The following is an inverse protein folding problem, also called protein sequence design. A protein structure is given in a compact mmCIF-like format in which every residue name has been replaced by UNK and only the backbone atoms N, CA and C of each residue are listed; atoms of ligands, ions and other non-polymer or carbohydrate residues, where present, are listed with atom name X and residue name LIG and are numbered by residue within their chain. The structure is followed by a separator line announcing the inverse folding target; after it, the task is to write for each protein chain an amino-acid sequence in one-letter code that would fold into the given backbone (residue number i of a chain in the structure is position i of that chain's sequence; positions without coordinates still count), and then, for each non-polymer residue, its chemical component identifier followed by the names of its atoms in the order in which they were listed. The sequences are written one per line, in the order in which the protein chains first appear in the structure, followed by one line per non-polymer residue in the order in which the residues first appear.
data_IF_512081867945
#
_entry.id   IF_512081867945
#
_cell.length_a   1.000
_cell.length_b   1.000
_cell.length_c   1.000
_cell.angle_alpha   90.00
_cell.angle_beta   90.00
_cell.angle_gamma   90.00
#
_symmetry.space_group_name_H-M   'P 1'
#
loop_
_entity.id
_entity.type
_entity.pdbx_description
1 polymer ?
#
# COMPACT_ATOMS: atom_id res chain seq x y z
N UNK A 1 -44.40 13.97 85.87
CA UNK A 1 -44.63 12.45 84.79
C UNK A 1 -43.19 12.43 84.73
N UNK A 2 -43.03 11.04 85.94
CA UNK A 2 -43.37 9.66 85.47
C UNK A 2 -42.39 8.75 84.01
N UNK A 3 -42.08 7.95 84.02
CA UNK A 3 -41.73 6.85 84.70
C UNK A 3 -40.14 6.52 84.48
N UNK A 4 -39.00 5.96 85.41
CA UNK A 4 -37.99 5.02 85.91
C UNK A 4 -37.84 4.05 84.74
N UNK A 5 -36.53 2.86 84.35
CA UNK A 5 -35.94 1.96 84.12
C UNK A 5 -35.56 1.93 82.63
N UNK A 6 -34.64 0.95 82.32
CA UNK A 6 -33.97 -0.23 82.57
C UNK A 6 -33.09 -0.70 81.83
N UNK A 7 -31.75 -1.26 82.82
CA UNK A 7 -30.97 -1.80 82.19
C UNK A 7 -31.01 -3.05 81.77
N UNK A 8 -30.43 -4.04 80.39
CA UNK A 8 -30.14 -5.21 80.19
C UNK A 8 -29.55 -6.05 78.80
N UNK A 9 -28.26 -6.07 78.91
CA UNK A 9 -27.16 -7.08 78.81
C UNK A 9 -27.86 -7.77 76.91
N UNK A 10 -26.50 -8.39 76.46
CA UNK A 10 -26.07 -9.49 75.92
C UNK A 10 -27.00 -10.02 74.66
N UNK A 11 -26.20 -10.26 73.49
CA UNK A 11 -25.48 -11.22 72.51
C UNK A 11 -24.68 -11.09 71.74
N UNK A 12 -23.70 -12.29 71.47
CA UNK A 12 -22.85 -11.96 71.25
C UNK A 12 -23.27 -13.10 69.56
N UNK A 13 -22.97 -12.50 68.05
CA UNK A 13 -22.99 -12.62 66.98
C UNK A 13 -21.89 -12.48 65.72
N UNK A 14 -20.76 -13.16 65.70
CA UNK A 14 -19.96 -13.02 64.88
C UNK A 14 -20.99 -13.38 63.36
N UNK A 15 -20.23 -12.22 62.49
CA UNK A 15 -20.68 -12.45 60.84
C UNK A 15 -19.60 -12.32 60.32
N UNK A 16 -19.43 -13.50 59.58
CA UNK A 16 -18.32 -13.84 58.39
C UNK A 16 -18.79 -12.81 57.13
N UNK A 17 -17.89 -12.02 56.81
CA UNK A 17 -18.54 -11.06 55.91
C UNK A 17 -17.40 -11.96 54.70
N UNK A 18 -18.29 -13.04 54.01
CA UNK A 18 -17.39 -13.30 52.42
C UNK A 18 -17.67 -12.53 51.55
N UNK A 19 -16.19 -11.87 51.56
CA UNK A 19 -16.03 -11.24 50.27
C UNK A 19 -16.41 -12.16 48.98
N UNK A 20 -17.37 -12.13 48.33
CA UNK A 20 -16.80 -12.66 47.27
C UNK A 20 -16.14 -12.07 45.94
N UNK A 21 -14.74 -12.14 45.83
CA UNK A 21 -14.04 -11.06 44.75
C UNK A 21 -14.80 -11.65 43.04
N UNK A 22 -15.51 -10.78 42.66
CA UNK A 22 -16.11 -11.31 41.44
C UNK A 22 -14.79 -10.95 40.39
N UNK A 23 -13.92 -11.93 40.16
CA UNK A 23 -13.10 -11.16 39.04
C UNK A 23 -13.77 -11.73 37.34
N UNK A 24 -13.93 -10.28 36.98
CA UNK A 24 -14.81 -10.15 35.87
C UNK A 24 -13.32 -10.25 35.27
N UNK A 25 -13.38 -11.77 34.12
CA UNK A 25 -12.19 -11.34 33.22
C UNK A 25 -13.43 -11.14 32.09
N UNK A 26 -12.80 -9.48 31.98
CA UNK A 26 -13.01 -8.39 30.86
C UNK A 26 -12.80 -9.07 29.86
N UNK A 27 -13.22 -9.52 28.40
CA UNK A 27 -12.48 -10.13 27.13
C UNK A 27 -11.80 -8.84 26.60
N UNK A 28 -10.40 -9.69 26.13
CA UNK A 28 -9.25 -8.63 25.77
C UNK A 28 -9.75 -8.22 24.61
N UNK A 29 -9.93 -7.48 24.06
CA UNK A 29 -10.62 -7.24 23.11
C UNK A 29 -9.16 -6.91 22.07
N UNK A 30 -9.17 -8.41 21.38
CA UNK A 30 -7.85 -8.42 19.64
C UNK A 30 -8.48 -7.16 19.37
N UNK A 31 -8.15 -6.12 19.13
CA UNK A 31 -8.17 -5.32 18.20
C UNK A 31 -7.43 -5.70 16.71
N UNK A 32 -8.15 -6.10 16.15
CA UNK A 32 -7.25 -6.61 15.04
C UNK A 32 -6.46 -4.85 14.43
N UNK A 33 -5.67 -4.85 14.20
CA UNK A 33 -5.06 -3.78 13.40
C UNK A 33 -5.62 -3.85 12.23
N UNK A 34 -6.61 -3.15 11.45
CA UNK A 34 -6.85 -2.93 10.29
C UNK A 34 -5.06 -2.46 9.92
N UNK A 35 -4.32 -3.01 8.85
CA UNK A 35 -3.18 -2.60 7.72
C UNK A 35 -4.00 -1.83 7.32
N UNK A 36 -4.35 -0.41 7.95
CA UNK A 36 -4.24 0.74 6.79
C UNK A 36 -2.98 0.61 5.34
N UNK A 37 -2.81 0.08 4.58
CA UNK A 37 -2.06 0.33 3.27
C UNK A 37 -1.44 1.60 3.18
N UNK A 38 -1.65 2.60 3.07
CA UNK A 38 -1.72 4.03 3.20
C UNK A 38 -0.62 4.19 4.40
N UNK A 39 -0.90 3.90 5.68
CA UNK A 39 -0.35 4.20 6.82
C UNK A 39 0.78 3.23 6.11
N UNK A 40 1.00 1.86 6.10
CA UNK A 40 2.08 0.72 5.83
C UNK A 40 2.90 1.51 4.79
N UNK A 41 2.75 2.56 3.73
CA UNK A 41 3.71 3.06 3.05
C UNK A 41 4.28 4.02 3.63
N UNK A 42 3.82 4.85 4.51
CA UNK A 42 4.56 5.93 5.27
C UNK A 42 4.87 5.54 6.44
N UNK A 43 5.02 4.37 6.81
CA UNK A 43 5.44 3.83 7.93
C UNK A 43 7.15 2.79 7.36
N UNK A 44 7.04 2.51 5.69
CA UNK A 44 8.51 1.93 5.39
C UNK A 44 8.75 2.91 5.00
N UNK A 45 9.04 4.45 4.93
CA UNK A 45 9.77 5.49 4.40
C UNK A 45 10.33 6.32 5.84
N UNK A 46 11.86 6.13 6.50
CA UNK A 46 12.18 7.60 7.16
C UNK A 46 12.50 8.67 5.91
N UNK A 47 11.93 9.46 6.68
CA UNK A 47 12.14 10.80 6.08
C UNK A 47 12.43 11.64 7.31
N UNK A 48 13.00 11.02 8.41
CA UNK A 48 13.76 12.49 9.77
C UNK A 48 14.67 13.27 9.21
N UNK A 49 15.38 12.95 7.38
CA UNK A 49 15.95 13.64 6.70
C UNK A 49 15.40 14.35 6.01
N UNK A 50 15.68 15.84 5.55
CA UNK A 50 14.66 16.37 4.52
C UNK A 50 15.81 16.21 3.28
N UNK A 51 16.63 15.93 3.19
CA UNK A 51 17.46 15.47 2.13
C UNK A 51 17.32 13.91 1.28
N UNK A 52 17.38 13.42 2.10
CA UNK A 52 17.66 11.85 1.89
C UNK A 52 16.07 10.93 2.34
N UNK A 53 15.84 9.73 1.84
CA UNK A 53 14.76 9.31 2.18
C UNK A 53 15.18 8.01 2.14
N UNK A 54 14.70 7.34 3.75
CA UNK A 54 15.61 5.70 3.62
C UNK A 54 14.36 4.96 3.81
N UNK A 55 14.53 3.91 3.10
CA UNK A 55 13.50 2.69 3.04
C UNK A 55 13.48 1.66 3.98
N UNK A 56 12.81 1.39 4.69
CA UNK A 56 13.30 0.15 5.64
C UNK A 56 12.92 -0.81 4.88
N UNK A 57 12.49 -1.12 3.54
CA UNK A 57 12.29 -2.66 2.79
C UNK A 57 13.03 -2.75 2.55
N UNK A 58 13.41 -2.00 1.42
CA UNK A 58 14.83 -2.08 0.99
C UNK A 58 16.65 -1.86 1.45
N UNK A 59 16.58 -0.97 2.59
CA UNK A 59 17.50 -0.70 3.04
C UNK A 59 18.71 0.31 2.76
N UNK A 60 17.58 0.51 0.94
CA UNK A 60 18.16 1.91 0.89
C UNK A 60 18.34 3.19 0.68
N UNK A 61 19.12 4.30 0.56
CA UNK A 61 18.69 5.92 0.74
C UNK A 61 18.51 6.50 -0.24
N UNK A 62 17.49 7.38 -0.75
CA UNK A 62 17.05 8.00 -1.84
C UNK A 62 17.18 9.28 -1.89
N UNK A 63 17.67 9.97 -3.02
CA UNK A 63 18.43 11.30 -2.70
C UNK A 63 16.28 11.79 -2.77
N UNK A 64 15.90 12.75 -1.54
CA UNK A 64 14.47 13.63 -1.61
C UNK A 64 13.96 14.15 -3.01
N UNK A 65 15.02 14.52 -3.50
CA UNK A 65 14.34 15.12 -4.98
C UNK A 65 15.39 14.84 -6.00
N UNK A 66 14.96 15.04 -7.40
CA UNK A 66 15.52 14.34 -8.60
C UNK A 66 16.74 15.21 -8.81
N UNK A 67 16.99 14.98 -9.97
CA UNK A 67 18.59 16.21 -10.09
C UNK A 67 17.97 17.33 -10.83
N UNK A 68 18.52 17.95 -10.60
CA UNK A 68 18.03 19.65 -11.49
C UNK A 68 17.32 20.45 -9.96
N UNK A 69 16.58 19.79 -9.47
CA UNK A 69 15.28 20.52 -8.67
C UNK A 69 16.17 20.44 -7.11
N UNK A 70 15.74 21.61 -6.14
CA UNK A 70 16.09 21.98 -5.19
C UNK A 70 15.09 21.74 -4.01
N UNK A 71 15.95 21.11 -2.42
CA UNK A 71 15.61 21.00 -1.44
C UNK A 71 15.14 22.84 -0.72
N UNK A 72 14.08 22.40 -0.96
CA UNK A 72 13.65 24.20 0.10
C UNK A 72 12.66 23.29 1.34
N UNK A 73 13.66 24.16 2.55
CA UNK A 73 12.54 23.56 4.22
C UNK A 73 11.05 23.71 3.87
N UNK A 74 10.56 22.86 4.38
CA UNK A 74 9.08 23.28 4.50
C UNK A 74 8.24 22.89 3.34
N UNK A 75 8.91 23.16 1.89
CA UNK A 75 8.17 23.61 0.50
C UNK A 75 8.39 22.26 -0.10
N UNK A 76 9.50 21.16 0.23
CA UNK A 76 8.85 19.93 -0.31
C UNK A 76 10.61 20.34 -1.53
N UNK A 77 10.39 19.58 -2.67
CA UNK A 77 11.89 20.01 -3.88
C UNK A 77 11.24 20.89 -4.93
N UNK A 78 11.52 22.04 -5.30
CA UNK A 78 11.20 22.79 -6.04
C UNK A 78 12.45 23.40 -7.40
N UNK A 79 11.65 23.49 -8.20
CA UNK A 79 12.02 23.89 -9.86
C UNK A 79 11.63 22.28 -9.95
N UNK A 80 12.45 22.49 -11.72
CA UNK A 80 12.02 21.36 -12.81
C UNK A 80 13.11 20.39 -12.33
N UNK A 81 12.47 19.04 -12.54
CA UNK A 81 13.67 18.18 -12.76
C UNK A 81 14.48 18.06 -14.16
N UNK A 82 15.48 18.19 -14.43
CA UNK A 82 16.81 18.08 -15.29
C UNK A 82 16.30 16.49 -16.35
N UNK A 83 15.90 17.06 -17.43
CA UNK A 83 16.11 15.74 -18.10
C UNK A 83 16.96 15.09 -18.95
N UNK A 84 17.72 14.50 -18.44
CA UNK A 84 19.37 13.99 -19.05
C UNK A 84 19.37 12.98 -20.02
N UNK A 85 20.71 12.64 -20.78
CA UNK A 85 20.80 11.41 -21.72
C UNK A 85 21.29 10.03 -20.57
N UNK A 86 20.94 8.80 -20.35
CA UNK A 86 21.74 8.32 -19.73
C UNK A 86 23.15 8.41 -20.19
N UNK A 87 23.99 8.77 -20.61
CA UNK A 87 25.22 9.05 -20.60
C UNK A 87 25.77 10.29 -19.51
N UNK A 88 25.26 10.62 -19.80
CA UNK A 88 25.21 12.10 -18.83
C UNK A 88 24.46 11.64 -17.00
N UNK A 89 23.39 10.73 -17.15
CA UNK A 89 23.01 10.50 -15.60
C UNK A 89 24.34 9.80 -15.17
N UNK A 90 24.78 9.23 -15.95
CA UNK A 90 25.80 8.10 -15.42
C UNK A 90 27.09 8.85 -15.03
N UNK A 91 27.08 10.36 -15.45
CA UNK A 91 28.33 11.06 -14.90
C UNK A 91 27.66 12.06 -13.39
N UNK A 92 26.49 11.39 -12.65
CA UNK A 92 26.13 11.86 -11.61
C UNK A 92 26.52 11.31 -10.48
N UNK A 93 27.38 9.94 -10.57
CA UNK A 93 27.20 8.52 -10.03
C UNK A 93 28.81 9.71 -8.90
N UNK A 94 28.76 9.03 -7.83
CA UNK A 94 30.17 8.90 -6.85
C UNK A 94 29.91 8.50 -6.19
N UNK A 95 31.10 8.07 -5.40
CA UNK A 95 31.29 6.64 -4.44
C UNK A 95 30.24 6.50 -3.60
N UNK A 96 29.53 7.24 -3.38
CA UNK A 96 28.50 6.83 -2.40
C UNK A 96 26.71 6.90 -3.13
N UNK A 97 26.63 7.86 -4.15
CA UNK A 97 25.31 7.94 -5.02
C UNK A 97 25.47 7.16 -6.33
N UNK A 98 24.35 6.88 -6.50
CA UNK A 98 24.78 5.76 -8.07
C UNK A 98 23.02 6.21 -8.21
N UNK A 99 23.39 5.81 -9.79
CA UNK A 99 21.81 5.33 -10.59
C UNK A 99 21.05 4.32 -10.19
N UNK A 100 20.04 3.97 -9.74
CA UNK A 100 19.33 2.49 -8.58
C UNK A 100 19.31 1.88 -10.39
N UNK A 101 19.03 0.70 -10.09
CA UNK A 101 18.93 -0.43 -11.09
C UNK A 101 17.24 -0.44 -11.32
N UNK A 102 16.65 -1.01 -12.31
CA UNK A 102 15.17 -1.29 -12.23
C UNK A 102 14.62 -2.09 -11.59
N UNK A 103 15.20 -2.99 -11.14
CA UNK A 103 15.05 -3.78 -9.62
C UNK A 103 14.87 -2.90 -8.41
N UNK A 104 15.32 -1.81 -7.91
CA UNK A 104 15.50 -1.09 -7.13
C UNK A 104 14.25 0.23 -7.57
N UNK A 105 14.46 0.55 -8.45
CA UNK A 105 13.90 2.04 -9.04
C UNK A 105 12.00 1.58 -8.77
N UNK A 106 11.61 0.07 -9.59
CA UNK A 106 10.15 -0.11 -9.38
C UNK A 106 9.92 -0.29 -8.12
N UNK A 107 10.60 -0.38 -6.55
CA UNK A 107 10.34 -0.59 -5.41
C UNK A 107 9.63 0.61 -4.61
N UNK A 108 9.63 1.85 -5.50
CA UNK A 108 9.49 3.11 -5.06
C UNK A 108 7.88 3.59 -6.01
N UNK A 109 7.69 2.68 -6.47
CA UNK A 109 6.46 2.44 -7.10
C UNK A 109 5.52 2.76 -6.33
N UNK A 110 4.27 3.55 -6.28
CA UNK A 110 3.33 3.38 -5.75
C UNK A 110 2.38 3.02 -6.13
N UNK A 111 1.55 1.92 -5.85
CA UNK A 111 1.03 0.44 -6.61
C UNK A 111 -0.74 0.83 -5.54
N UNK A 112 -1.04 1.55 -4.89
CA UNK A 112 -1.88 1.91 -4.75
C UNK A 112 -2.64 2.56 -5.54
N UNK A 113 -2.16 3.49 -6.31
CA UNK A 113 -2.36 4.45 -7.27
C UNK A 113 -2.91 3.86 -8.40
N UNK A 114 -4.28 4.07 -8.80
CA UNK A 114 -4.40 3.67 -10.14
C UNK A 114 -3.97 4.33 -11.26
N UNK A 115 -3.43 3.40 -12.43
CA UNK A 115 -2.80 3.95 -13.37
C UNK A 115 -3.10 5.11 -14.53
N UNK A 116 -4.14 5.51 -14.05
CA UNK A 116 -4.74 6.39 -15.31
C UNK A 116 -5.49 7.52 -14.36
N UNK A 117 -5.39 7.06 -12.99
CA UNK A 117 -5.86 8.85 -11.92
C UNK A 117 -5.30 9.43 -11.11
N UNK A 118 -4.25 8.67 -11.09
CA UNK A 118 -3.47 8.62 -9.77
C UNK A 118 -1.91 8.83 -10.05
N UNK A 119 -1.67 9.91 -11.11
CA UNK A 119 -0.37 10.16 -11.86
C UNK A 119 0.12 11.38 -10.75
N UNK A 120 1.19 11.58 -10.49
CA UNK A 120 2.45 10.55 -10.59
C UNK A 120 1.93 8.75 -9.52
N UNK A 121 2.68 7.42 -9.99
CA UNK A 121 2.51 6.59 -9.23
C UNK A 121 3.60 6.81 -8.54
N UNK A 122 3.64 7.79 -7.69
CA UNK A 122 5.15 7.75 -6.87
C UNK A 122 4.35 8.21 -5.12
N UNK A 123 4.80 8.01 -4.04
CA UNK A 123 4.17 8.58 -3.06
C UNK A 123 4.30 10.04 -2.71
N UNK A 124 3.51 11.25 -2.93
CA UNK A 124 4.36 12.84 -2.61
C UNK A 124 4.49 13.05 -1.65
N UNK A 125 3.97 12.51 -0.33
CA UNK A 125 4.24 12.88 0.62
C UNK A 125 6.02 12.19 1.03
N UNK A 126 6.05 11.07 0.30
CA UNK A 126 7.74 11.07 0.60
C UNK A 126 8.80 11.55 -0.33
N UNK A 127 8.17 11.85 -1.77
CA UNK A 127 8.94 12.40 -2.42
C UNK A 127 8.21 13.40 -3.41
N UNK A 128 8.33 14.80 -2.22
CA UNK A 128 7.84 15.66 -2.57
C UNK A 128 7.94 16.19 -4.10
N UNK A 129 6.79 17.24 -4.36
CA UNK A 129 6.49 17.59 -5.89
C UNK A 129 7.50 17.07 -6.77
N UNK A 130 7.13 16.18 -7.01
CA UNK A 130 7.38 15.09 -8.41
C UNK A 130 7.04 16.22 -9.63
N UNK A 131 8.40 16.49 -10.61
CA UNK A 131 7.56 16.62 -11.79
C UNK A 131 7.12 15.98 -12.62
N UNK A 132 5.61 16.16 -12.53
CA UNK A 132 4.47 16.05 -13.58
C UNK A 132 4.65 16.02 -15.02
N UNK A 133 5.56 16.73 -15.30
CA UNK A 133 6.25 16.68 -17.00
C UNK A 133 7.38 15.90 -17.39
N UNK A 134 8.20 14.91 -16.13
CA UNK A 134 9.18 14.19 -16.18
C UNK A 134 8.51 13.02 -15.39
N UNK A 135 8.23 11.73 -16.09
CA UNK A 135 7.76 10.93 -15.19
C UNK A 135 8.54 9.83 -15.55
N UNK A 136 8.86 9.60 -16.47
CA UNK A 136 10.55 8.45 -16.89
C UNK A 136 12.00 8.96 -16.41
N UNK A 137 12.46 7.65 -15.80
CA UNK A 137 13.57 7.82 -14.76
C UNK A 137 14.37 6.80 -15.16
N UNK A 138 15.65 7.50 -15.26
CA UNK A 138 16.64 6.21 -15.91
C UNK A 138 17.35 5.20 -14.74
N UNK A 139 17.41 4.04 -15.11
CA UNK A 139 17.75 3.02 -14.25
C UNK A 139 19.30 2.76 -15.06
N UNK A 140 20.06 2.02 -13.94
CA UNK A 140 21.85 1.55 -13.92
C UNK A 140 22.00 0.91 -14.97
N UNK A 141 20.36 -0.38 -15.51
CA UNK A 141 20.25 -1.10 -16.59
C UNK A 141 20.56 -1.13 -17.62
N UNK A 142 21.90 -0.90 -18.38
CA UNK A 142 22.08 -0.87 -19.92
C UNK A 142 20.75 -2.25 -20.89
N UNK A 143 20.40 -1.77 -21.92
CA UNK A 143 19.48 -2.55 -22.74
C UNK A 143 20.18 -3.41 -23.86
N UNK A 144 21.32 -2.78 -24.10
CA UNK A 144 22.14 -2.88 -25.41
C UNK A 144 23.39 -1.46 -25.80
N UNK A 145 23.74 -1.79 -27.00
CA UNK A 145 24.33 -0.30 -27.00
C UNK A 145 23.32 1.25 -27.36
N UNK A 146 22.53 1.19 -27.93
CA UNK A 146 21.59 2.23 -27.93
C UNK A 146 20.78 2.57 -26.67
N UNK A 147 20.26 1.64 -26.36
CA UNK A 147 19.18 1.61 -25.06
C UNK A 147 19.09 1.37 -23.71
N UNK A 148 18.84 1.49 -22.59
CA UNK A 148 18.80 1.52 -21.48
C UNK A 148 17.38 1.50 -20.81
N UNK A 149 17.18 0.97 -19.93
CA UNK A 149 16.21 0.63 -19.09
C UNK A 149 15.41 1.88 -18.31
N UNK A 150 14.10 2.34 -18.47
CA UNK A 150 13.49 3.30 -17.48
C UNK A 150 12.62 2.35 -16.64
N UNK A 151 12.29 3.28 -15.71
CA UNK A 151 10.56 2.96 -15.00
C UNK A 151 10.08 4.55 -15.02
N UNK A 152 8.81 4.20 -15.15
CA UNK A 152 7.62 4.84 -15.55
C UNK A 152 6.57 5.38 -14.75
N UNK A 153 6.58 6.66 -13.90
CA UNK A 153 6.07 7.12 -12.76
C UNK A 153 4.45 7.47 -13.36
N UNK A 154 4.35 7.91 -14.39
CA UNK A 154 3.82 8.41 -15.05
C UNK A 154 2.32 7.37 -15.89
N UNK A 155 1.67 7.64 -17.14
CA UNK A 155 1.02 6.85 -18.07
C UNK A 155 1.80 6.02 -18.61
N UNK A 156 1.03 4.70 -19.11
CA UNK A 156 1.88 3.95 -19.57
C UNK A 156 2.23 2.79 -18.60
N UNK A 157 3.46 1.25 -19.13
CA UNK A 157 4.39 0.49 -18.42
C UNK A 157 5.17 0.65 -17.17
N UNK A 158 5.15 0.01 -16.20
CA UNK A 158 6.07 0.19 -14.91
C UNK A 158 7.23 0.09 -15.56
N UNK A 159 7.79 -0.32 -16.50
CA UNK A 159 9.47 -0.27 -16.87
C UNK A 159 9.71 -0.52 -18.46
N UNK A 160 10.02 0.11 -18.84
CA UNK A 160 10.69 -0.17 -20.42
C UNK A 160 11.98 0.14 -20.63
N UNK A 161 12.52 0.18 -22.39
CA UNK A 161 13.65 0.13 -22.91
C UNK A 161 13.88 1.97 -23.91
N UNK A 162 14.26 2.82 -23.85
CA UNK A 162 14.09 4.16 -24.52
C UNK A 162 15.70 4.01 -25.22
N UNK A 163 15.70 4.70 -25.85
CA UNK A 163 17.11 5.45 -26.74
C UNK A 163 17.93 6.41 -25.29
N UNK A 164 19.27 6.16 -25.31
CA UNK A 164 20.03 6.52 -24.33
C UNK A 164 19.72 8.50 -24.54
N UNK A 165 20.18 8.94 -25.40
CA UNK A 165 20.02 9.95 -25.75
C UNK A 165 18.59 10.69 -25.18
N UNK A 166 17.61 10.25 -24.72
CA UNK A 166 16.22 10.38 -24.28
C UNK A 166 16.54 11.15 -22.89
N UNK A 167 15.66 12.23 -22.56
CA UNK A 167 15.78 13.29 -22.04
C UNK A 167 15.03 12.67 -20.51
N UNK A 168 15.16 12.14 -19.88
CA UNK A 168 14.57 11.19 -18.74
C UNK A 168 15.26 12.25 -17.09
N UNK A 169 14.23 11.99 -16.57
CA UNK A 169 14.88 12.48 -15.00
C UNK A 169 15.52 11.27 -14.16
N UNK A 170 16.30 11.92 -13.27
CA UNK A 170 17.16 10.62 -12.42
C UNK A 170 17.16 11.25 -10.96
N UNK A 171 16.58 10.40 -10.19
CA UNK A 171 16.84 9.90 -9.07
C UNK A 171 17.78 9.23 -8.24
N UNK A 172 19.19 9.64 -7.97
CA UNK A 172 19.94 8.76 -7.13
C UNK A 172 19.64 7.90 -5.86
N UNK A 173 20.36 6.85 -5.80
CA UNK A 173 20.24 5.84 -4.46
C UNK A 173 22.09 5.80 -4.14
N UNK A 174 21.52 4.96 -2.67
CA UNK A 174 23.05 4.42 -2.13
C UNK A 174 22.56 3.32 -1.31
N UNK A 175 23.69 2.47 -0.39
CA UNK A 175 23.70 2.05 0.07
C UNK A 175 23.17 0.37 -0.41
N UNK A 176 23.36 -0.65 0.40
CA UNK A 176 23.31 -2.01 -0.34
C UNK A 176 21.59 -3.02 -0.54
N UNK A 177 21.53 -2.97 -2.02
CA UNK A 177 20.49 -3.44 -1.75
C UNK A 177 19.75 -4.54 -1.24
N UNK A 178 19.09 -4.40 -0.23
CA UNK A 178 17.94 -5.89 0.09
C UNK A 178 16.95 -6.11 -0.94
N UNK A 179 16.66 -6.97 -1.49
CA UNK A 179 15.45 -7.18 -2.53
C UNK A 179 14.07 -6.98 -1.18
N UNK A 180 13.69 -7.02 -0.98
CA UNK A 180 11.97 -6.65 -0.46
C UNK A 180 11.71 -8.61 -0.95
N UNK A 181 11.65 -8.75 0.10
CA UNK A 181 11.35 -10.36 0.34
C UNK A 181 9.93 -10.52 -0.45
N UNK A 182 10.12 -11.63 -1.80
CA UNK A 182 9.15 -11.24 -2.77
C UNK A 182 7.68 -11.43 -1.94
N UNK A 183 7.21 -10.28 -3.03
CA UNK A 183 6.04 -9.94 -2.90
C UNK A 183 5.22 -11.40 -2.68
N UNK A 184 4.63 -12.03 -1.57
CA UNK A 184 3.94 -13.22 -1.43
C UNK A 184 2.42 -13.12 -2.38
N UNK A 185 2.34 -13.56 -3.69
CA UNK A 185 1.72 -13.58 -4.20
C UNK A 185 0.42 -14.78 -4.43
N UNK A 186 -0.67 -14.10 -4.33
CA UNK A 186 -1.95 -15.30 -3.70
C UNK A 186 -1.73 -15.90 -4.60
N UNK A 187 -2.01 -17.50 -4.57
CA UNK A 187 -1.96 -18.47 -5.28
C UNK A 187 -2.73 -18.20 -6.92
N UNK A 188 -2.48 -18.71 -8.03
CA UNK A 188 -3.13 -18.01 -8.97
C UNK A 188 -4.90 -17.82 -9.00
N UNK A 189 -5.37 -19.15 -8.61
CA UNK A 189 -6.90 -19.48 -8.15
C UNK A 189 -7.65 -18.27 -7.26
N UNK A 190 -6.83 -17.88 -6.44
CA UNK A 190 -6.97 -17.07 -5.54
C UNK A 190 -7.03 -15.52 -6.19
N UNK A 191 -6.24 -15.27 -7.11
CA UNK A 191 -5.87 -14.16 -7.73
C UNK A 191 -6.98 -14.21 -8.59
N UNK A 192 -7.03 -14.70 -9.27
CA UNK A 192 -8.22 -14.84 -9.89
C UNK A 192 -9.41 -14.55 -9.65
N UNK A 193 -10.04 -15.34 -8.55
CA UNK A 193 -11.27 -14.92 -7.76
C UNK A 193 -11.11 -13.90 -7.21
N UNK A 194 -10.07 -13.35 -6.46
CA UNK A 194 -10.18 -11.85 -5.94
C UNK A 194 -10.59 -10.97 -7.37
N UNK A 195 -9.45 -10.67 -8.68
CA UNK A 195 -10.17 -9.83 -9.22
C UNK A 195 -11.71 -9.87 -10.66
N UNK A 196 -12.03 -11.41 -10.19
CA UNK A 196 -13.69 -11.19 -10.48
C UNK A 196 -14.39 -10.92 -9.74
N UNK A 197 -14.64 -11.10 -8.31
CA UNK A 197 -15.16 -10.65 -6.91
C UNK A 197 -15.49 -9.66 -7.27
N UNK A 198 -14.18 -8.58 -7.77
CA UNK A 198 -13.98 -6.99 -7.26
C UNK A 198 -14.81 -6.39 -8.61
N UNK A 199 -14.65 -6.85 -9.70
CA UNK A 199 -15.45 -6.94 -11.09
C UNK A 199 -16.86 -6.85 -10.82
N UNK A 200 -17.14 -8.24 -10.25
CA UNK A 200 -18.67 -8.33 -10.06
C UNK A 200 -18.84 -6.91 -9.08
N UNK A 201 -18.15 -6.74 -8.13
CA UNK A 201 -18.87 -5.63 -6.89
C UNK A 201 -18.99 -4.12 -7.75
N UNK A 202 -17.89 -3.81 -8.44
CA UNK A 202 -17.85 -2.84 -8.92
C UNK A 202 -19.33 -2.24 -9.83
N UNK A 203 -19.51 -3.31 -11.20
CA UNK A 203 -20.85 -3.56 -11.58
C UNK A 203 -22.19 -3.67 -11.12
N UNK A 204 -22.21 -4.31 -9.75
CA UNK A 204 -23.33 -4.05 -9.16
C UNK A 204 -23.96 -2.74 -8.15
N UNK A 205 -22.77 -1.77 -8.41
CA UNK A 205 -23.01 -0.77 -8.05
C UNK A 205 -23.03 0.06 -9.26
N UNK A 206 -23.41 -0.04 -10.59
CA UNK A 206 -23.63 0.91 -11.81
C UNK A 206 -25.05 0.85 -12.29
N UNK A 207 -25.83 -0.41 -11.53
CA UNK A 207 -26.83 -0.83 -12.40
C UNK A 207 -28.06 0.17 -11.57
N UNK A 208 -28.36 1.27 -12.42
CA UNK A 208 -29.76 2.03 -12.18
C UNK A 208 -30.92 1.65 -11.93
N UNK A 209 -31.55 0.82 -13.10
CA UNK A 209 -32.70 0.23 -12.90
C UNK A 209 -33.80 1.34 -13.34
N UNK A 210 -33.07 2.62 -14.11
CA UNK A 210 -34.27 3.53 -14.79
C UNK A 210 -34.55 3.34 -15.87
N UNK A 211 -35.92 3.79 -16.47
CA UNK A 211 -36.23 3.39 -17.99
C UNK A 211 -35.29 4.08 -18.82
N UNK A 212 -34.38 5.54 -18.78
CA UNK A 212 -33.46 5.94 -19.39
C UNK A 212 -32.40 5.33 -19.43
N UNK A 213 -31.65 4.28 -18.11
CA UNK A 213 -30.38 3.31 -18.70
C UNK A 213 -30.85 2.07 -19.00
N UNK A 214 -31.85 2.08 -19.50
CA UNK A 214 -32.16 0.31 -19.73
C UNK A 214 -30.89 -0.03 -20.98
N UNK A 215 -30.30 0.37 -22.21
CA UNK A 215 -29.30 0.01 -22.78
C UNK A 215 -28.22 -0.11 -21.99
N UNK A 216 -27.69 0.81 -21.26
CA UNK A 216 -26.69 0.56 -20.25
C UNK A 216 -26.80 -0.73 -19.13
N UNK A 217 -27.52 -0.73 -18.70
CA UNK A 217 -28.34 -1.82 -17.54
C UNK A 217 -28.39 -3.11 -18.47
N UNK A 218 -28.60 -3.58 -19.84
CA UNK A 218 -28.51 -4.65 -20.26
C UNK A 218 -26.95 -4.87 -20.60
N UNK A 219 -26.27 -4.26 -20.68
CA UNK A 219 -25.22 -3.92 -21.06
C UNK A 219 -24.35 -3.97 -19.76
N UNK A 220 -24.24 -4.35 -18.77
CA UNK A 220 -24.17 -3.97 -17.24
C UNK A 220 -24.11 -5.82 -16.89
N UNK A 221 -25.79 -6.06 -17.21
CA UNK A 221 -26.03 -7.50 -16.97
C UNK A 221 -25.30 -8.46 -17.84
N UNK A 222 -25.16 -8.02 -19.09
CA UNK A 222 -24.28 -9.26 -19.56
C UNK A 222 -22.86 -9.19 -19.63
N UNK A 223 -21.96 -8.21 -19.06
CA UNK A 223 -20.87 -8.12 -18.47
C UNK A 223 -20.80 -8.89 -17.31
N UNK A 224 -22.07 -9.03 -15.95
CA UNK A 224 -21.88 -9.69 -15.27
C UNK A 224 -22.55 -11.48 -15.19
N UNK A 225 -22.87 -11.49 -15.73
CA UNK A 225 -23.25 -12.96 -16.37
C UNK A 225 -22.25 -13.64 -17.17
N UNK A 226 -21.35 -13.00 -17.82
CA UNK A 226 -20.00 -13.21 -18.70
C UNK A 226 -18.81 -13.69 -17.21
N UNK A 227 -18.67 -12.63 -16.24
CA UNK A 227 -18.12 -13.00 -15.36
C UNK A 227 -18.65 -13.91 -14.28
N UNK A 228 -19.67 -14.37 -14.49
CA UNK A 228 -20.21 -15.59 -13.25
C UNK A 228 -20.57 -14.86 -12.10
N UNK A 229 -21.04 -13.62 -12.02
CA UNK A 229 -21.03 -12.94 -10.77
C UNK A 229 -21.76 -13.53 -9.62
N UNK A 230 -23.03 -14.51 -9.98
CA UNK A 230 -24.23 -14.79 -9.12
C UNK A 230 -23.61 -16.58 -8.78
N UNK A 231 -22.17 -16.60 -9.51
CA UNK A 231 -21.04 -17.90 -8.87
C UNK A 231 -19.94 -17.34 -7.73
N UNK A 232 -20.21 -16.51 -7.27
CA UNK A 232 -19.07 -15.77 -6.63
C UNK A 232 -19.09 -15.96 -5.15
N UNK A 233 -19.99 -16.48 -4.62
CA UNK A 233 -20.08 -16.90 -3.39
C UNK A 233 -19.19 -18.48 -3.11
N UNK A 234 -20.55 -19.36 -4.21
CA UNK A 234 -20.58 -20.38 -4.38
C UNK A 234 -18.44 -21.10 -4.31
N UNK A 235 -18.16 -20.15 -5.16
CA UNK A 235 -16.55 -20.41 -5.49
C UNK A 235 -16.00 -20.02 -5.03
N UNK A 236 -16.14 -18.95 -3.77
CA UNK A 236 -15.24 -18.15 -2.52
C UNK A 236 -15.50 -19.95 -1.58
N UNK A 237 -16.29 -20.00 -1.62
CA UNK A 237 -16.52 -21.62 -0.45
C UNK A 237 -16.14 -22.38 -1.09
N UNK A 238 -15.42 -22.81 -2.49
CA UNK A 238 -14.68 -23.84 -2.88
C UNK A 238 -13.20 -23.55 -2.64
N UNK A 239 -12.88 -22.24 -2.57
CA UNK A 239 -11.56 -21.63 -2.24
C UNK A 239 -11.08 -22.25 -1.22
N UNK A 240 -12.12 -21.39 -0.15
CA UNK A 240 -11.95 -21.61 1.26
C UNK A 240 -11.89 -23.20 1.58
N UNK A 241 -12.76 -24.10 1.09
CA UNK A 241 -12.60 -25.76 1.25
C UNK A 241 -11.07 -26.07 0.57
N UNK A 242 -10.87 -25.46 -0.44
CA UNK A 242 -9.28 -26.18 -1.07
C UNK A 242 -8.38 -25.98 -0.43
N UNK A 243 -8.06 -24.23 0.32
CA UNK A 243 -7.56 -24.01 1.10
C UNK A 243 -7.73 -24.07 3.07
N UNK A 244 -8.26 -25.05 3.23
CA UNK A 244 -8.66 -25.57 4.50
C UNK A 244 -7.30 -25.64 5.04
N UNK A 245 -6.86 -25.52 6.45
CA UNK A 245 -5.59 -25.68 7.40
C UNK A 245 -4.41 -24.82 6.89
N UNK A 246 -4.46 -24.21 5.98
CA UNK A 246 -3.12 -23.17 5.07
C UNK A 246 -4.09 -21.77 5.75
N UNK A 247 -3.95 -21.25 6.75
CA UNK A 247 -4.01 -19.77 7.21
C UNK A 247 -3.28 -18.56 6.30
N UNK A 248 -2.23 -18.67 5.72
CA UNK A 248 -1.70 -17.85 4.68
C UNK A 248 -2.16 -17.79 3.67
N UNK A 249 -2.82 -18.69 3.19
CA UNK A 249 -3.63 -18.82 1.91
C UNK A 249 -5.31 -18.31 1.97
N UNK A 250 -5.70 -18.76 3.27
CA UNK A 250 -6.94 -17.89 3.73
C UNK A 250 -7.24 -16.76 3.66
N UNK A 251 -5.72 -16.24 4.17
CA UNK A 251 -5.77 -14.82 4.59
C UNK A 251 -6.04 -13.76 3.42
N UNK A 252 -5.72 -14.55 2.27
CA UNK A 252 -5.85 -13.63 1.13
C UNK A 252 -7.37 -13.72 0.45
N UNK A 253 -7.74 -14.22 0.97
CA UNK A 253 -9.49 -14.54 0.54
C UNK A 253 -10.35 -13.66 1.49
N UNK A 254 -9.48 -13.33 2.94
CA UNK A 254 -10.40 -12.30 3.97
C UNK A 254 -9.96 -11.16 3.48
N UNK A 255 -9.22 -10.98 2.72
CA UNK A 255 -8.69 -9.25 2.66
C UNK A 255 -9.33 -8.73 1.36
N UNK A 256 -9.95 -7.61 1.71
CA UNK A 256 -11.27 -6.94 0.91
C UNK A 256 -9.65 -6.28 0.09
N UNK A 257 -9.53 -6.03 -1.01
CA UNK A 257 -9.01 -4.77 -2.04
C UNK A 257 -10.05 -3.93 -1.37
N UNK A 258 -9.90 -2.89 -1.03
CA UNK A 258 -10.06 -1.39 -1.37
C UNK A 258 -10.17 -0.88 -2.34
#
# INVERSE_FOLDING_TARGET
MMFTGQERERDMRFFLFFWILSFSLSPTICISKTIDLNSSILERFDKSRDDIVFDNATQLMWQTCSAGQVRVKKKGCTGDSLGMTWTDAKKLESPDWRLPTKAELVTIIDNLKNRNEDIPRIHGAIFYNVDETKLNYWTSDSAGASEAWYVNFGTGPIAGKADKTSPFAVRLVKGTFVPPAPEVKPPQDIYEFLGRRDDCKHFAGEFSGEAIDRVRDRQIDKTMTELRCNNVEADEKKLRKKYQGKPDMLKWLNESPE
#
